data_IF_099521172246
#
_entry.id   IF_099521172246
#
_cell.length_a   1.000
_cell.length_b   1.000
_cell.length_c   1.000
_cell.angle_alpha   90.00
_cell.angle_beta   90.00
_cell.angle_gamma   90.00
#
_symmetry.space_group_name_H-M   'P 1'
#
loop_
_entity.id
_entity.type
_entity.pdbx_description
1 polymer ?
#
# COMPACT_ATOMS: atom_id res chain seq x y z
N UNK A 1 -38.39 -27.53 8.18
CA UNK A 1 -37.30 -26.60 7.38
C UNK A 1 -37.45 -25.12 7.85
N UNK A 2 -36.41 -24.77 8.82
CA UNK A 2 -36.33 -23.67 9.57
C UNK A 2 -35.59 -22.95 8.88
N UNK A 3 -36.01 -22.21 8.05
CA UNK A 3 -35.51 -20.69 7.36
C UNK A 3 -34.66 -20.15 7.93
N UNK A 4 -33.54 -20.01 7.24
CA UNK A 4 -32.59 -19.15 7.54
C UNK A 4 -32.52 -17.72 7.38
N UNK A 5 -32.35 -16.46 8.42
CA UNK A 5 -32.46 -15.57 8.02
C UNK A 5 -31.28 -15.15 7.04
N UNK A 6 -32.05 -14.83 6.09
CA UNK A 6 -31.76 -13.93 4.55
C UNK A 6 -31.06 -12.65 5.02
N UNK A 7 -29.29 -12.82 5.13
CA UNK A 7 -29.04 -11.53 4.63
C UNK A 7 -28.81 -10.71 3.91
N UNK A 8 -30.61 -10.29 3.52
CA UNK A 8 -30.88 -9.60 2.39
C UNK A 8 -30.34 -7.92 2.89
N UNK A 9 -29.31 -8.12 2.38
CA UNK A 9 -28.98 -6.33 2.55
C UNK A 9 -29.84 -5.00 1.91
N UNK A 10 -30.44 -4.66 2.54
CA UNK A 10 -31.33 -3.63 1.62
C UNK A 10 -30.33 -2.44 2.26
N UNK A 11 -29.36 -2.27 1.41
CA UNK A 11 -28.47 -1.24 1.05
C UNK A 11 -28.22 -0.68 -0.33
N UNK A 12 -28.48 0.32 -0.82
CA UNK A 12 -28.25 0.98 -2.47
C UNK A 12 -27.08 0.77 -3.31
N UNK A 13 -26.09 0.40 -1.86
CA UNK A 13 -24.51 0.73 -1.79
C UNK A 13 -24.04 -1.14 -2.90
N UNK A 14 -25.02 -1.80 -2.97
CA UNK A 14 -24.47 -3.15 -3.46
C UNK A 14 -23.64 -4.24 -1.93
N UNK A 15 -23.77 -3.23 -0.75
CA UNK A 15 -23.28 -4.37 0.47
C UNK A 15 -23.39 -5.14 0.97
N UNK A 16 -23.14 -6.46 1.21
CA UNK A 16 -23.62 -7.79 1.74
C UNK A 16 -23.58 -7.94 2.99
N UNK A 17 -22.67 -6.63 3.90
CA UNK A 17 -22.76 -6.21 5.18
C UNK A 17 -23.83 -5.70 5.73
N UNK A 18 -23.98 -6.22 6.65
CA UNK A 18 -24.64 -5.09 7.59
C UNK A 18 -24.65 -4.11 8.41
N UNK A 19 -24.87 -2.60 7.75
CA UNK A 19 -24.19 -1.53 8.11
C UNK A 19 -24.00 -1.53 9.98
N UNK A 20 -24.71 -2.27 10.94
CA UNK A 20 -24.80 -2.57 12.27
C UNK A 20 -24.24 -2.95 12.84
N UNK A 21 -23.48 -4.03 11.84
CA UNK A 21 -22.61 -5.61 11.99
C UNK A 21 -21.25 -5.00 12.60
N UNK A 22 -20.79 -5.92 13.78
CA UNK A 22 -19.10 -5.99 13.77
C UNK A 22 -18.75 -6.72 12.53
N UNK A 23 -17.56 -6.05 12.05
CA UNK A 23 -16.76 -7.29 10.80
C UNK A 23 -15.87 -8.04 11.17
N UNK A 24 -15.09 -9.18 10.39
CA UNK A 24 -14.06 -9.52 10.57
C UNK A 24 -13.75 -9.81 8.97
N UNK A 25 -12.65 -9.49 8.69
CA UNK A 25 -11.54 -9.63 7.37
C UNK A 25 -10.45 -10.64 7.32
N UNK A 26 -10.33 -11.57 6.42
CA UNK A 26 -9.53 -12.96 7.07
C UNK A 26 -9.41 -12.75 5.09
N UNK A 27 -8.57 -14.23 5.07
CA UNK A 27 -8.13 -15.00 3.67
C UNK A 27 -9.38 -15.57 3.45
N UNK A 28 -9.82 -15.95 1.95
CA UNK A 28 -10.84 -16.15 1.80
C UNK A 28 -10.37 -18.35 1.69
N UNK A 29 -8.87 -18.19 1.53
CA UNK A 29 -8.38 -20.03 1.81
C UNK A 29 -8.71 -19.89 3.55
N UNK A 30 -8.55 -19.58 4.72
CA UNK A 30 -8.66 -19.35 6.00
C UNK A 30 -10.21 -19.82 6.18
N UNK A 31 -10.79 -19.03 5.36
CA UNK A 31 -12.26 -19.21 5.79
C UNK A 31 -12.71 -20.67 5.14
N UNK A 32 -12.21 -21.17 4.05
CA UNK A 32 -12.37 -22.25 3.57
C UNK A 32 -11.87 -23.48 4.35
N UNK A 33 -10.82 -23.35 5.17
CA UNK A 33 -10.02 -24.07 5.91
C UNK A 33 -11.42 -24.32 7.02
N UNK A 34 -11.48 -23.15 7.61
CA UNK A 34 -12.13 -23.00 8.71
C UNK A 34 -13.45 -23.61 8.88
N UNK A 35 -13.82 -23.71 7.48
CA UNK A 35 -15.60 -24.25 6.97
C UNK A 35 -15.30 -25.75 6.96
N UNK A 36 -14.18 -26.28 6.61
CA UNK A 36 -13.84 -27.76 6.45
C UNK A 36 -13.71 -28.39 7.67
N UNK A 37 -12.59 -27.81 8.60
CA UNK A 37 -12.49 -28.24 10.02
C UNK A 37 -13.93 -28.14 10.65
N UNK A 38 -14.88 -27.10 10.56
CA UNK A 38 -16.43 -27.58 11.16
C UNK A 38 -16.96 -28.37 10.49
N UNK A 39 -17.15 -28.60 9.26
CA UNK A 39 -17.68 -29.79 8.47
C UNK A 39 -17.08 -30.99 8.87
N UNK A 40 -15.58 -31.26 9.13
CA UNK A 40 -15.11 -32.75 9.89
C UNK A 40 -15.53 -32.75 11.18
N UNK A 41 -15.52 -32.12 12.18
CA UNK A 41 -15.95 -32.41 13.48
C UNK A 41 -17.69 -32.81 13.28
N UNK A 42 -18.34 -32.28 12.49
CA UNK A 42 -19.77 -33.17 12.58
C UNK A 42 -19.98 -34.44 12.75
N UNK A 43 -19.47 -35.07 11.61
CA UNK A 43 -19.81 -36.69 11.71
C UNK A 43 -18.48 -37.26 13.42
N UNK A 44 -17.90 -36.58 13.75
CA UNK A 44 -17.25 -36.78 15.06
C UNK A 44 -18.32 -36.57 16.02
N UNK A 45 -18.55 -35.45 16.18
CA UNK A 45 -20.06 -35.50 17.27
C UNK A 45 -21.08 -36.73 17.14
N UNK A 46 -21.46 -36.81 15.87
CA UNK A 46 -22.46 -38.22 15.99
C UNK A 46 -21.87 -39.34 16.32
N UNK A 47 -20.66 -39.57 15.57
CA UNK A 47 -20.26 -40.95 16.19
C UNK A 47 -19.78 -40.96 17.45
N UNK A 48 -19.59 -40.19 18.08
CA UNK A 48 -19.06 -39.44 19.88
C UNK A 48 -20.24 -40.17 20.11
N UNK A 49 -21.91 -39.43 20.22
CA UNK A 49 -22.47 -39.79 20.61
C UNK A 49 -23.94 -41.39 20.50
N UNK A 50 -23.20 -41.99 19.08
CA UNK A 50 -23.92 -43.15 18.83
C UNK A 50 -22.98 -44.44 20.15
N UNK A 51 -21.80 -44.09 20.19
CA UNK A 51 -20.76 -44.87 21.02
C UNK A 51 -21.61 -44.56 22.64
N UNK A 52 -21.77 -43.48 22.69
CA UNK A 52 -22.66 -43.62 24.76
C UNK A 52 -23.63 -43.47 24.73
N UNK A 53 -24.78 -43.87 23.48
CA UNK A 53 -26.15 -44.46 23.23
C UNK A 53 -26.60 -45.54 24.13
N UNK A 54 -25.47 -46.52 23.95
CA UNK A 54 -25.73 -47.39 24.54
C UNK A 54 -25.29 -47.80 26.19
N UNK A 55 -24.70 -46.88 26.18
CA UNK A 55 -24.13 -46.89 27.77
C UNK A 55 -25.40 -46.12 28.98
N UNK A 56 -26.01 -44.98 28.49
CA UNK A 56 -27.41 -44.42 28.75
C UNK A 56 -28.58 -44.98 28.90
N UNK A 57 -29.06 -46.19 27.72
CA UNK A 57 -29.29 -46.82 28.06
C UNK A 57 -29.35 -48.21 28.64
N UNK A 58 -28.29 -48.82 29.48
CA UNK A 58 -28.05 -49.78 29.59
C UNK A 58 -28.51 -49.72 31.25
N UNK A 59 -28.89 -48.75 31.98
CA UNK A 59 -29.29 -48.30 33.67
C UNK A 59 -30.37 -49.09 34.17
N UNK A 60 -31.18 -49.77 33.07
CA UNK A 60 -32.14 -50.87 33.29
C UNK A 60 -32.07 -52.71 32.67
N UNK A 61 -30.96 -53.17 32.69
CA UNK A 61 -31.56 -54.46 32.63
C UNK A 61 -29.64 -55.31 33.03
N UNK A 62 -29.65 -56.46 34.00
CA UNK A 62 -28.58 -56.84 34.29
C UNK A 62 -28.72 -58.41 33.50
N UNK A 63 -27.40 -59.14 33.28
CA UNK A 63 -27.21 -60.42 33.01
C UNK A 63 -26.98 -60.76 31.56
N UNK A 64 -25.42 -61.58 32.36
CA UNK A 64 -24.54 -62.48 30.97
C UNK A 64 -24.68 -62.50 29.79
N UNK A 65 -23.10 -61.99 28.95
CA UNK A 65 -22.30 -63.43 28.53
C UNK A 65 -21.28 -62.93 27.70
N UNK A 66 -20.32 -63.64 27.92
CA UNK A 66 -18.84 -63.27 27.49
C UNK A 66 -18.56 -63.15 25.84
N UNK A 67 -17.79 -61.50 25.75
CA UNK A 67 -16.76 -61.85 25.09
C UNK A 67 -16.72 -60.02 25.09
N UNK A 68 -15.13 -59.95 25.66
CA UNK A 68 -14.88 -58.98 25.69
C UNK A 68 -15.20 -57.50 24.44
N UNK A 69 -16.22 -56.56 24.19
CA UNK A 69 -16.63 -55.74 23.82
C UNK A 69 -16.29 -54.02 23.83
N UNK A 70 -16.13 -54.16 25.17
CA UNK A 70 -15.84 -52.79 25.80
C UNK A 70 -14.71 -51.78 25.61
N UNK A 71 -13.78 -52.82 25.39
CA UNK A 71 -12.01 -52.24 24.94
C UNK A 71 -12.05 -51.80 23.61
N UNK A 72 -13.10 -52.30 22.46
CA UNK A 72 -13.36 -51.58 21.09
C UNK A 72 -14.06 -50.26 21.32
N UNK A 73 -14.67 -50.31 21.65
CA UNK A 73 -16.00 -49.08 21.98
C UNK A 73 -15.25 -48.06 22.69
N UNK A 74 -14.70 -48.09 23.80
CA UNK A 74 -13.87 -47.21 24.43
C UNK A 74 -12.42 -46.68 23.48
N UNK A 75 -11.79 -47.57 23.24
CA UNK A 75 -10.62 -47.04 21.91
C UNK A 75 -11.02 -46.16 21.02
N UNK A 76 -12.11 -46.52 20.66
CA UNK A 76 -12.86 -45.65 19.63
C UNK A 76 -13.47 -44.49 20.08
N UNK A 77 -14.17 -44.26 21.13
CA UNK A 77 -14.64 -42.88 21.76
C UNK A 77 -13.62 -42.10 21.86
N UNK A 78 -12.54 -43.05 22.50
CA UNK A 78 -11.24 -41.84 22.71
C UNK A 78 -10.77 -41.20 21.42
N UNK A 79 -10.47 -42.40 20.79
CA UNK A 79 -10.05 -41.77 19.32
C UNK A 79 -10.82 -40.82 18.49
N UNK A 80 -12.03 -40.87 18.89
CA UNK A 80 -13.32 -39.59 18.12
C UNK A 80 -13.08 -38.50 18.66
N UNK A 81 -13.13 -38.45 20.37
CA UNK A 81 -12.79 -37.19 21.18
C UNK A 81 -11.36 -36.71 20.99
N UNK A 82 -10.25 -37.15 20.46
CA UNK A 82 -8.92 -37.03 20.42
C UNK A 82 -8.93 -35.72 19.14
N UNK A 83 -9.48 -36.70 18.09
CA UNK A 83 -9.91 -36.36 16.72
C UNK A 83 -10.46 -35.15 16.96
N UNK A 84 -12.12 -34.65 17.60
CA UNK A 84 -12.82 -33.71 17.88
C UNK A 84 -11.78 -32.90 18.21
N UNK A 85 -10.85 -32.93 19.04
CA UNK A 85 -10.49 -31.93 19.75
C UNK A 85 -9.05 -31.17 19.31
N UNK A 86 -8.47 -32.11 18.19
CA UNK A 86 -7.60 -31.64 17.04
C UNK A 86 -8.34 -30.78 16.10
N UNK A 87 -9.41 -31.18 15.61
CA UNK A 87 -10.78 -30.13 15.03
C UNK A 87 -10.59 -29.01 15.17
N UNK A 88 -11.19 -29.27 16.76
CA UNK A 88 -11.36 -27.70 17.29
C UNK A 88 -10.14 -26.81 17.56
N UNK A 89 -9.00 -26.87 17.68
CA UNK A 89 -7.67 -26.57 18.03
C UNK A 89 -7.31 -25.79 16.85
N UNK A 90 -7.41 -26.55 15.65
CA UNK A 90 -6.93 -26.11 14.35
C UNK A 90 -7.99 -25.10 13.79
N UNK A 91 -9.45 -25.28 14.47
CA UNK A 91 -10.66 -24.24 14.01
C UNK A 91 -9.68 -22.80 14.87
N UNK A 92 -9.50 -23.18 16.21
CA UNK A 92 -9.29 -21.71 17.18
C UNK A 92 -8.25 -21.61 16.54
N UNK A 93 -6.88 -21.93 16.08
CA UNK A 93 -6.21 -21.35 15.53
C UNK A 93 -6.47 -20.46 14.18
N UNK A 94 -7.11 -21.12 12.92
CA UNK A 94 -7.67 -20.75 12.02
C UNK A 94 -8.83 -18.96 12.44
N UNK A 95 -9.19 -19.14 13.40
CA UNK A 95 -10.12 -17.90 13.79
C UNK A 95 -8.79 -16.75 13.88
N UNK A 96 -7.96 -16.77 14.53
CA UNK A 96 -7.05 -15.84 14.98
C UNK A 96 -6.44 -15.00 13.81
N UNK A 97 -7.21 -16.03 12.58
CA UNK A 97 -5.87 -15.38 11.07
C UNK A 97 -6.97 -14.16 10.79
N UNK A 98 -8.11 -14.25 11.26
CA UNK A 98 -9.25 -13.04 11.20
C UNK A 98 -8.76 -11.13 11.87
N UNK A 99 -9.87 -10.79 11.40
CA UNK A 99 -9.24 -9.09 11.41
C UNK A 99 -10.65 -8.53 11.91
N UNK A 100 -10.41 -7.96 13.50
CA UNK A 100 -11.40 -7.28 13.18
C UNK A 100 -11.62 -5.71 12.66
N UNK A 101 -12.66 -5.21 11.46
CA UNK A 101 -12.85 -4.74 10.94
C UNK A 101 -14.34 -3.49 11.34
N UNK A 102 -13.93 -2.43 11.20
CA UNK A 102 -15.35 -1.50 11.13
C UNK A 102 -15.82 -1.17 10.05
N UNK A 103 -16.76 -1.32 9.21
CA UNK A 103 -17.02 -0.91 7.72
C UNK A 103 -17.01 0.62 8.00
N UNK A 104 -16.59 1.06 6.81
CA UNK A 104 -16.44 2.45 6.92
C UNK A 104 -18.08 2.85 6.91
N UNK A 105 -18.39 3.50 7.77
CA UNK A 105 -19.43 4.11 7.94
C UNK A 105 -19.89 5.11 6.66
N UNK A 106 -21.04 4.66 6.34
CA UNK A 106 -21.93 4.91 5.04
C UNK A 106 -23.03 6.26 6.18
N UNK A 107 -22.49 7.60 6.00
CA UNK A 107 -22.14 8.60 6.68
C UNK A 107 -23.90 8.64 6.55
N UNK A 108 -25.28 7.59 7.37
CA UNK A 108 -26.34 7.89 7.13
C UNK A 108 -26.54 9.76 7.19
N UNK A 109 -27.96 10.36 7.31
CA UNK A 109 -27.52 11.78 7.25
C UNK A 109 -28.03 12.56 8.53
N UNK A 110 -26.48 12.62 9.09
CA UNK A 110 -26.04 12.84 10.64
C UNK A 110 -25.04 14.24 10.06
N UNK A 111 -25.13 15.63 10.05
CA UNK A 111 -24.65 16.51 10.20
C UNK A 111 -23.17 16.73 9.37
N UNK A 112 -22.96 16.90 7.79
CA UNK A 112 -21.81 17.33 7.83
C UNK A 112 -21.01 18.23 8.30
N UNK A 113 -19.55 18.76 8.83
CA UNK A 113 -19.51 19.70 9.48
C UNK A 113 -18.51 19.99 10.13
N UNK A 114 -17.67 19.02 10.50
CA UNK A 114 -16.13 19.34 11.20
C UNK A 114 -14.82 18.44 10.62
N UNK A 115 -14.89 17.19 10.34
CA UNK A 115 -14.07 16.66 9.98
C UNK A 115 -13.45 16.71 8.55
N UNK A 116 -14.56 16.73 7.60
CA UNK A 116 -14.50 16.41 6.32
C UNK A 116 -14.20 18.11 5.75
N UNK A 117 -15.19 19.25 6.42
CA UNK A 117 -15.33 20.30 5.80
C UNK A 117 -13.33 21.02 6.78
N UNK A 118 -12.95 20.16 7.24
CA UNK A 118 -11.58 20.71 7.43
C UNK A 118 -10.54 20.25 6.99
N UNK A 119 -10.47 18.60 6.21
CA UNK A 119 -9.83 18.45 5.49
C UNK A 119 -9.88 18.92 3.64
N UNK A 120 -10.91 19.25 3.46
CA UNK A 120 -11.70 20.34 2.15
C UNK A 120 -10.71 21.33 2.44
N UNK A 121 -10.92 22.35 3.51
CA UNK A 121 -10.04 23.68 3.58
C UNK A 121 -9.38 23.40 3.62
N UNK A 122 -8.09 22.10 4.21
CA UNK A 122 -6.63 21.89 4.36
C UNK A 122 -6.06 22.04 2.88
N UNK A 123 -7.30 20.81 1.94
CA UNK A 123 -6.63 20.37 0.60
C UNK A 123 -6.50 22.31 -0.78
N UNK A 124 -7.45 23.20 0.00
CA UNK A 124 -7.54 24.52 -0.83
C UNK A 124 -6.82 25.23 -0.46
N UNK A 125 -6.08 25.08 1.29
CA UNK A 125 -4.93 25.91 1.30
C UNK A 125 -3.95 25.17 0.63
N UNK A 126 -3.64 24.04 0.54
CA UNK A 126 -2.24 23.54 -0.05
C UNK A 126 -2.17 23.74 -1.20
N UNK A 127 -3.32 23.59 -2.32
CA UNK A 127 -3.33 23.89 -3.44
C UNK A 127 -3.29 25.60 -3.84
N UNK A 128 -3.49 26.37 -2.97
CA UNK A 128 -3.20 27.79 -3.13
C UNK A 128 -1.54 28.14 -2.71
N UNK A 129 -1.13 26.86 -1.62
CA UNK A 129 0.58 27.14 -1.44
C UNK A 129 1.06 26.87 -2.43
N UNK A 130 0.79 25.40 -3.47
CA UNK A 130 1.34 25.37 -4.38
C UNK A 130 1.43 26.08 -5.68
N UNK A 131 0.55 26.67 -5.72
CA UNK A 131 -0.16 28.09 -7.12
C UNK A 131 0.84 28.86 -6.80
N UNK A 132 1.13 29.54 -5.59
CA UNK A 132 1.96 30.71 -4.94
C UNK A 132 3.31 29.85 -5.11
N UNK A 133 4.08 28.88 -5.09
CA UNK A 133 5.23 28.35 -5.36
C UNK A 133 5.51 28.89 -6.72
N UNK A 134 4.43 27.57 -7.36
CA UNK A 134 4.66 28.02 -8.97
C UNK A 134 5.61 29.23 -9.35
N UNK A 135 3.74 30.05 -9.17
CA UNK A 135 4.38 31.65 -9.85
C UNK A 135 5.41 32.39 -9.45
N UNK A 136 6.35 31.97 -8.16
CA UNK A 136 7.43 32.53 -7.67
C UNK A 136 8.70 32.15 -8.43
N UNK A 137 8.68 30.24 -8.67
CA UNK A 137 9.55 29.45 -9.47
C UNK A 137 9.44 30.24 -10.82
N UNK A 138 8.06 30.48 -11.96
CA UNK A 138 8.44 30.74 -12.67
C UNK A 138 8.97 32.21 -12.88
N UNK A 139 8.48 33.20 -12.08
CA UNK A 139 9.11 34.53 -12.34
C UNK A 139 10.68 34.28 -11.85
N UNK A 140 10.97 33.90 -11.29
CA UNK A 140 12.71 33.06 -10.57
C UNK A 140 13.14 32.75 -11.86
N UNK A 141 12.53 32.04 -12.77
CA UNK A 141 13.29 31.27 -13.96
C UNK A 141 13.43 32.52 -15.45
N UNK A 142 12.50 33.22 -15.56
CA UNK A 142 12.31 34.65 -16.24
C UNK A 142 13.07 35.77 -16.16
N UNK A 143 14.05 35.70 -14.79
CA UNK A 143 14.73 36.99 -14.24
C UNK A 143 16.03 36.12 -14.53
N UNK A 144 16.28 34.92 -14.24
CA UNK A 144 17.28 34.23 -14.64
C UNK A 144 17.80 33.75 -16.18
N UNK A 145 16.81 33.98 -16.51
CA UNK A 145 16.56 33.59 -17.96
C UNK A 145 17.21 35.44 -19.01
N UNK A 146 16.90 35.83 -18.13
CA UNK A 146 17.00 37.35 -18.74
C UNK A 146 18.61 37.84 -18.20
N UNK A 147 18.75 37.34 -16.94
CA UNK A 147 20.32 37.64 -16.61
C UNK A 147 21.48 37.43 -17.31
N UNK A 148 21.20 36.37 -16.88
CA UNK A 148 22.13 34.54 -18.18
C UNK A 148 21.81 35.49 -19.86
N UNK A 149 20.97 36.03 -20.50
CA UNK A 149 21.15 36.37 -21.93
C UNK A 149 22.04 38.27 -21.88
N UNK A 150 21.81 38.88 -20.38
CA UNK A 150 22.42 40.21 -20.28
C UNK A 150 23.89 39.40 -20.02
N UNK A 151 24.19 38.67 -19.14
CA UNK A 151 25.71 38.02 -19.02
C UNK A 151 26.56 37.79 -20.92
N UNK A 152 25.48 37.04 -21.47
CA UNK A 152 26.08 36.35 -22.78
C UNK A 152 26.84 37.98 -23.58
N UNK A 153 25.58 38.71 -23.35
CA UNK A 153 25.88 40.07 -24.41
C UNK A 153 26.89 40.49 -24.05
N UNK A 154 27.31 40.71 -22.17
CA UNK A 154 28.18 41.46 -22.17
C UNK A 154 29.90 40.35 -22.64
N UNK A 155 29.52 39.38 -22.46
CA UNK A 155 31.18 38.68 -22.71
C UNK A 155 31.55 38.70 -24.19
N UNK A 156 29.92 38.72 -24.97
CA UNK A 156 30.49 38.69 -26.76
C UNK A 156 30.77 40.66 -26.64
N UNK A 157 30.41 41.58 -26.03
CA UNK A 157 30.83 42.93 -26.19
C UNK A 157 32.50 42.87 -25.41
N UNK A 158 33.00 42.10 -24.40
CA UNK A 158 34.44 42.04 -24.07
C UNK A 158 34.89 41.19 -24.96
N UNK A 159 34.60 40.55 -25.19
CA UNK A 159 35.68 39.46 -26.34
C UNK A 159 35.58 40.47 -28.17
N UNK A 160 35.05 40.84 -28.41
CA UNK A 160 34.66 41.86 -29.22
C UNK A 160 35.77 43.29 -28.80
N UNK A 161 36.45 43.80 -27.75
CA UNK A 161 36.75 44.85 -27.50
C UNK A 161 38.46 44.15 -27.88
N UNK A 162 38.27 43.21 -26.66
CA UNK A 162 39.50 42.73 -26.48
C UNK A 162 40.28 42.08 -27.92
N UNK A 163 39.46 41.63 -29.16
CA UNK A 163 39.88 41.44 -30.19
C UNK A 163 40.39 42.26 -30.86
N UNK A 164 39.89 43.56 -30.52
CA UNK A 164 39.92 44.81 -31.72
C UNK A 164 41.27 45.72 -30.90
N UNK A 165 41.83 45.37 -29.71
CA UNK A 165 42.74 45.83 -28.86
C UNK A 165 43.65 45.18 -29.28
N UNK A 166 43.67 43.41 -29.34
CA UNK A 166 44.60 42.86 -29.53
C UNK A 166 45.50 43.25 -31.48
N UNK A 167 43.96 43.50 -32.38
CA UNK A 167 44.82 43.77 -33.53
C UNK A 167 45.01 45.35 -33.76
N UNK A 168 44.82 45.80 -33.05
CA UNK A 168 45.40 46.95 -32.78
C UNK A 168 46.85 46.67 -32.38
N UNK A 169 47.24 46.47 -31.24
CA UNK A 169 48.55 46.10 -30.57
C UNK A 169 49.50 45.26 -31.94
N UNK A 170 48.78 44.06 -32.57
CA UNK A 170 49.61 42.82 -33.73
C UNK A 170 50.03 44.59 -34.66
N UNK A 171 49.12 45.31 -35.22
CA UNK A 171 49.33 46.15 -36.15
C UNK A 171 50.28 47.10 -36.13
N UNK A 172 50.18 47.40 -34.91
CA UNK A 172 51.68 48.21 -33.93
C UNK A 172 52.82 47.47 -34.47
N UNK A 173 53.01 46.28 -33.44
CA UNK A 173 53.84 45.15 -33.88
C UNK A 173 54.64 45.16 -35.27
N UNK A 174 54.14 44.27 -36.11
CA UNK A 174 54.48 44.42 -37.36
C UNK A 174 54.97 45.77 -37.71
N UNK A 175 53.80 46.72 -37.55
CA UNK A 175 54.76 48.28 -38.25
C UNK A 175 56.39 48.67 -37.61
N UNK A 176 56.61 48.32 -35.90
CA UNK A 176 57.79 48.37 -35.56
C UNK A 176 58.42 47.59 -36.11
N UNK A 177 58.47 46.38 -36.38
CA UNK A 177 59.23 44.80 -36.84
C UNK A 177 59.57 45.73 -38.42
N UNK A 178 59.08 46.41 -39.15
CA UNK A 178 59.06 46.36 -40.38
C UNK A 178 59.93 47.58 -40.87
N UNK A 179 59.59 48.81 -39.57
CA UNK A 179 60.89 50.04 -39.40
C UNK A 179 62.08 49.60 -38.98
N UNK A 180 61.96 48.78 -38.37
CA UNK A 180 63.71 48.49 -37.39
C UNK A 180 64.22 47.16 -38.65
N UNK A 181 63.44 46.55 -39.90
CA UNK A 181 64.34 45.56 -40.73
C UNK A 181 64.25 46.21 -42.33
N UNK A 182 64.08 47.98 -42.12
CA UNK A 182 64.10 48.89 -43.47
C UNK A 182 65.50 49.55 -43.48
N UNK A 183 65.88 49.67 -42.26
CA UNK A 183 67.55 49.94 -42.36
C UNK A 183 68.84 49.13 -42.65
N UNK A 184 68.66 48.37 -42.56
CA UNK A 184 69.07 46.77 -42.38
C UNK A 184 69.26 46.47 -44.19
N UNK A 185 67.97 46.18 -44.75
CA UNK A 185 68.10 46.58 -46.04
C UNK A 185 68.34 47.56 -47.23
N UNK A 186 68.62 48.54 -46.20
CA UNK A 186 69.46 49.75 -47.17
C UNK A 186 70.61 49.81 -46.86
N UNK A 187 71.55 49.00 -46.44
CA UNK A 187 73.32 49.42 -46.61
C UNK A 187 73.65 49.36 -47.86
N UNK A 188 74.26 50.28 -48.35
CA UNK A 188 74.89 50.43 -49.29
C UNK A 188 76.04 49.39 -49.57
N UNK A 189 76.42 48.29 -50.70
CA UNK A 189 77.12 47.50 -50.87
C UNK A 189 78.34 48.35 -51.02
N UNK A 190 79.77 49.11 -50.32
CA UNK A 190 80.58 49.63 -50.83
C UNK A 190 81.49 48.75 -51.98
#
# INVERSE_FOLDING_TARGET
>A
MKNSPKLEGDTTDGSFANKNGRHVIGHIDDYTALREQIEEGKPLVQKILSLLRPTCNFLGLESQSSEAPGNKGVRELRSSISALQHTLEESASLLTMFWRAALPSSQGPALPGKADESMERELLDLRAQVSKQEKLLQSTAERLKTANQQKENMEQFIVNQLTRTHDVLKKARTNLEVKSLRPLLCTPAL
#
